data_IF_026546133017
#
_entry.id   IF_026546133017
#
_cell.length_a   1.000
_cell.length_b   1.000
_cell.length_c   1.000
_cell.angle_alpha   90.00
_cell.angle_beta   90.00
_cell.angle_gamma   90.00
#
_symmetry.space_group_name_H-M   'P 1'
#
loop_
_entity.id
_entity.type
_entity.pdbx_description
1 polymer ?
#
# COMPACT_ATOMS: atom_id res chain seq x y z
N UNK A 1 21.02 27.95 0.70
CA UNK A 1 21.11 26.55 0.01
C UNK A 1 19.83 26.38 -1.36
N UNK A 2 19.56 26.51 -2.36
CA UNK A 2 18.45 26.00 -2.68
C UNK A 2 18.21 24.45 -2.14
N UNK A 3 16.55 24.01 -1.99
CA UNK A 3 16.52 22.93 -1.74
C UNK A 3 16.38 22.00 -3.42
N UNK A 4 17.01 20.65 -3.13
CA UNK A 4 17.77 19.90 -4.14
C UNK A 4 17.16 18.98 -4.22
N UNK A 5 16.30 18.31 -5.30
CA UNK A 5 15.64 16.95 -5.31
C UNK A 5 16.14 16.00 -5.87
N UNK A 6 16.50 15.04 -5.82
CA UNK A 6 17.69 13.55 -6.66
C UNK A 6 16.73 12.66 -6.43
N UNK A 7 16.53 12.28 -7.79
CA UNK A 7 15.87 10.82 -8.06
C UNK A 7 16.69 9.86 -8.58
N UNK A 8 17.54 8.61 -8.13
CA UNK A 8 18.04 7.72 -8.63
C UNK A 8 17.55 6.79 -9.20
N UNK A 9 17.35 6.66 -10.31
CA UNK A 9 17.05 5.04 -11.31
C UNK A 9 18.03 4.20 -11.55
N UNK A 10 17.48 2.79 -11.33
CA UNK A 10 18.18 1.85 -12.39
C UNK A 10 18.02 2.26 -13.45
N UNK A 11 19.31 1.72 -14.20
CA UNK A 11 19.57 2.17 -15.66
C UNK A 11 19.00 0.85 -16.34
N UNK A 12 18.34 1.42 -17.18
CA UNK A 12 17.32 0.42 -18.51
C UNK A 12 17.77 0.50 -19.74
N UNK A 13 17.88 -0.71 -20.33
CA UNK A 13 18.25 -0.95 -21.80
C UNK A 13 17.56 -1.92 -22.70
N UNK A 14 17.43 -2.10 -23.94
CA UNK A 14 16.42 -2.82 -24.52
C UNK A 14 16.38 -4.20 -24.29
N UNK A 15 17.49 -5.04 -24.05
CA UNK A 15 17.40 -6.27 -23.14
C UNK A 15 16.27 -6.61 -21.78
N UNK A 16 16.37 -5.18 -20.52
CA UNK A 16 15.80 -5.44 -19.94
C UNK A 16 14.07 -5.22 -20.05
N UNK A 17 14.18 -4.27 -21.32
CA UNK A 17 12.56 -4.45 -21.84
C UNK A 17 11.83 -4.89 -22.67
N UNK A 18 12.72 -6.10 -23.30
CA UNK A 18 11.86 -7.18 -23.52
C UNK A 18 11.23 -7.98 -22.61
N UNK A 19 12.12 -8.38 -21.28
CA UNK A 19 11.61 -8.81 -20.36
C UNK A 19 11.02 -8.44 -19.28
N UNK A 20 11.20 -6.97 -18.66
CA UNK A 20 10.25 -6.31 -17.82
C UNK A 20 9.69 -5.10 -18.57
N UNK A 21 9.39 -4.99 -19.53
CA UNK A 21 8.44 -4.19 -19.84
C UNK A 21 10.00 -2.57 -19.81
N UNK A 22 9.57 -1.64 -20.77
CA UNK A 22 9.58 -0.09 -20.84
C UNK A 22 9.97 0.47 -18.85
N UNK A 23 11.13 0.35 -18.77
CA UNK A 23 10.97 1.01 -17.24
C UNK A 23 11.57 2.51 -17.47
N UNK A 24 11.27 3.54 -16.58
CA UNK A 24 11.32 5.36 -16.85
C UNK A 24 13.03 5.06 -16.86
N UNK A 25 13.56 5.99 -18.04
CA UNK A 25 14.06 7.01 -18.89
C UNK A 25 14.26 8.25 -17.89
N UNK A 26 15.53 8.89 -18.05
CA UNK A 26 15.21 10.59 -17.06
C UNK A 26 14.55 11.54 -17.84
N UNK A 27 13.97 11.43 -19.15
CA UNK A 27 13.04 11.99 -19.00
C UNK A 27 11.61 11.98 -18.88
N UNK A 28 11.19 10.49 -18.83
CA UNK A 28 10.07 9.70 -18.53
C UNK A 28 9.68 10.01 -17.05
N UNK A 29 11.10 10.02 -16.29
CA UNK A 29 10.79 9.78 -14.64
C UNK A 29 10.65 11.52 -14.29
N UNK A 30 11.58 12.30 -15.29
CA UNK A 30 11.00 13.99 -15.03
C UNK A 30 9.70 14.11 -14.72
N UNK A 31 8.82 14.03 -16.31
CA UNK A 31 7.39 14.02 -16.86
C UNK A 31 6.39 13.18 -15.42
N UNK A 32 7.16 12.02 -14.71
CA UNK A 32 6.62 11.39 -14.26
C UNK A 32 6.41 12.18 -12.53
N UNK A 33 7.80 12.24 -12.21
CA UNK A 33 8.12 12.86 -10.61
C UNK A 33 7.75 14.39 -10.31
N UNK A 34 8.02 15.15 -11.68
CA UNK A 34 8.70 16.37 -11.87
C UNK A 34 10.02 16.97 -10.84
N UNK A 35 10.69 15.41 -10.93
CA UNK A 35 12.23 15.75 -10.12
C UNK A 35 13.03 16.08 -11.36
N UNK A 36 13.29 17.39 -11.75
CA UNK A 36 14.61 17.79 -12.72
C UNK A 36 15.89 17.03 -12.29
N UNK A 37 16.43 16.85 -11.29
CA UNK A 37 17.90 15.89 -11.20
C UNK A 37 17.53 14.90 -11.45
N UNK A 38 17.96 13.96 -12.32
CA UNK A 38 17.91 12.52 -12.28
C UNK A 38 18.89 11.96 -12.58
N UNK A 39 19.58 10.57 -11.49
CA UNK A 39 20.90 10.08 -11.80
C UNK A 39 20.65 8.77 -11.83
N UNK A 40 21.42 8.18 -12.28
CA UNK A 40 21.26 6.55 -12.56
C UNK A 40 21.96 6.05 -11.36
N UNK A 41 21.37 4.93 -10.58
CA UNK A 41 21.70 4.32 -9.44
C UNK A 41 23.60 3.85 -9.45
N UNK A 42 23.88 3.84 -10.07
CA UNK A 42 25.51 3.43 -9.99
C UNK A 42 26.21 4.38 -10.15
N UNK A 43 25.79 6.35 -10.41
CA UNK A 43 26.51 7.28 -9.88
C UNK A 43 25.91 7.68 -8.27
N UNK A 44 25.66 6.71 -7.72
CA UNK A 44 25.07 7.24 -6.10
C UNK A 44 25.91 6.96 -5.22
N UNK A 45 27.01 6.99 -4.93
CA UNK A 45 28.05 6.68 -4.40
C UNK A 45 29.11 8.05 -4.97
N UNK A 46 29.24 8.35 -6.11
CA UNK A 46 29.45 9.58 -6.03
C UNK A 46 29.41 10.94 -5.87
N UNK A 47 27.65 10.69 -6.31
CA UNK A 47 26.74 12.33 -6.12
C UNK A 47 26.51 12.33 -4.63
N UNK A 48 26.56 11.34 -3.93
CA UNK A 48 26.46 10.95 -2.16
C UNK A 48 27.82 11.24 -1.76
N UNK A 49 28.57 11.23 -2.44
CA UNK A 49 29.93 11.99 -1.69
C UNK A 49 29.89 13.14 -1.87
N UNK A 50 29.74 13.85 -2.85
CA UNK A 50 29.43 15.30 -3.17
C UNK A 50 28.59 16.47 -2.01
N UNK A 51 27.37 15.48 -1.75
CA UNK A 51 26.30 15.63 -0.76
C UNK A 51 26.81 15.67 0.55
N UNK A 52 27.35 14.79 1.07
CA UNK A 52 27.95 14.38 2.10
C UNK A 52 29.23 15.48 2.93
N UNK A 53 30.18 15.92 1.53
CA UNK A 53 31.41 16.96 1.58
C UNK A 53 30.62 18.14 2.04
N UNK A 54 29.19 18.53 2.01
CA UNK A 54 28.80 19.89 2.62
C UNK A 54 27.63 19.61 2.84
N UNK A 55 27.45 18.68 3.84
CA UNK A 55 26.27 18.45 4.56
C UNK A 55 27.10 17.88 6.07
N UNK A 56 26.13 18.22 7.31
CA UNK A 56 26.51 17.97 8.72
C UNK A 56 25.81 17.26 9.63
N UNK A 57 24.16 17.21 8.95
CA UNK A 57 22.92 16.61 9.39
C UNK A 57 22.69 15.73 8.47
N UNK A 58 22.37 14.61 8.83
CA UNK A 58 21.64 13.39 7.45
C UNK A 58 20.29 12.73 8.28
N UNK A 59 19.30 13.03 7.61
CA UNK A 59 17.85 12.80 7.87
C UNK A 59 17.91 11.36 7.36
N UNK A 60 17.26 9.99 7.97
CA UNK A 60 17.63 8.93 7.30
C UNK A 60 16.52 8.18 7.96
N UNK A 61 15.58 7.59 6.92
CA UNK A 61 14.55 6.52 7.17
C UNK A 61 14.50 5.78 7.59
N UNK A 62 13.82 5.36 9.05
CA UNK A 62 13.73 4.06 9.83
C UNK A 62 12.52 3.67 9.57
N UNK A 63 12.03 1.74 9.62
CA UNK A 63 10.84 1.70 10.17
C UNK A 63 10.90 1.60 11.44
N UNK A 64 9.69 2.81 12.26
CA UNK A 64 9.59 2.61 13.47
C UNK A 64 8.11 2.50 13.99
N UNK A 65 7.24 1.85 13.19
CA UNK A 65 6.20 1.23 13.80
C UNK A 65 5.96 0.43 14.72
N UNK A 66 5.72 0.53 16.04
CA UNK A 66 5.55 -0.70 16.80
C UNK A 66 5.12 -1.71 16.53
N UNK A 67 4.48 -2.02 15.66
CA UNK A 67 3.87 -3.29 15.05
C UNK A 67 4.90 -4.21 14.34
N UNK A 68 5.79 -3.38 13.35
CA UNK A 68 6.90 -4.11 12.71
C UNK A 68 7.58 -4.79 13.39
N UNK A 69 7.30 -6.35 13.80
CA UNK A 69 8.52 -6.42 13.84
C UNK A 69 9.30 -7.39 12.70
N UNK A 70 10.28 -7.00 12.46
CA UNK A 70 10.62 -7.19 11.23
C UNK A 70 12.83 -8.14 11.33
N UNK A 71 11.99 -9.41 11.20
CA UNK A 71 13.28 -10.63 11.41
C UNK A 71 14.09 -10.42 10.14
N UNK A 72 14.07 -9.80 9.57
CA UNK A 72 14.59 -9.77 7.77
C UNK A 72 15.23 -8.17 7.88
N UNK A 73 16.90 -8.09 7.69
CA UNK A 73 16.76 -6.79 7.57
C UNK A 73 16.71 -5.95 5.89
N UNK A 74 15.86 -4.64 6.63
CA UNK A 74 15.22 -3.81 5.62
C UNK A 74 15.94 -2.99 4.50
N UNK A 75 15.79 -2.77 3.28
CA UNK A 75 16.91 -1.82 2.24
C UNK A 75 17.08 -1.29 3.08
N UNK A 76 16.31 0.00 3.77
CA UNK A 76 16.64 1.26 4.90
C UNK A 76 17.68 0.55 6.15
N UNK A 77 17.68 -0.32 6.46
CA UNK A 77 18.52 -0.95 7.21
C UNK A 77 19.48 -0.69 6.67
N UNK A 78 20.17 -1.64 5.90
CA UNK A 78 21.43 -1.70 4.78
C UNK A 78 21.72 -0.62 4.70
N UNK A 79 21.33 0.55 4.02
CA UNK A 79 21.39 1.94 3.56
C UNK A 79 21.95 2.91 4.61
N UNK A 80 21.18 2.43 5.53
CA UNK A 80 21.80 3.02 7.29
C UNK A 80 23.01 2.70 7.43
N UNK A 81 22.91 1.23 7.59
CA UNK A 81 24.79 0.90 7.61
C UNK A 81 25.79 1.68 6.86
N UNK A 82 25.48 1.27 5.73
CA UNK A 82 26.40 1.48 4.93
C UNK A 82 27.24 3.20 4.80
N UNK A 83 25.72 3.88 4.82
CA UNK A 83 26.72 5.52 5.36
C UNK A 83 27.02 5.70 6.20
N UNK A 84 26.70 5.41 7.27
CA UNK A 84 27.07 5.36 8.78
C UNK A 84 28.18 4.98 8.42
N UNK A 85 28.97 4.30 8.10
CA UNK A 85 29.85 3.36 7.81
C UNK A 85 31.23 3.89 7.05
N UNK A 86 30.19 4.66 6.28
CA UNK A 86 31.27 5.53 4.90
C UNK A 86 31.34 6.88 5.24
N UNK A 87 30.82 7.30 5.97
CA UNK A 87 30.41 8.59 7.04
C UNK A 87 30.25 8.38 8.25
N UNK A 88 31.29 8.26 9.47
CA UNK A 88 30.86 8.00 10.39
C UNK A 88 31.18 9.41 11.75
N UNK A 89 31.79 10.67 10.72
CA UNK A 89 31.65 12.09 11.29
C UNK A 89 30.42 13.08 11.54
N UNK A 90 29.05 12.32 10.72
CA UNK A 90 28.44 12.99 10.48
C UNK A 90 27.18 12.88 11.73
N UNK A 91 26.21 13.70 11.60
CA UNK A 91 25.28 13.56 12.83
C UNK A 91 23.77 13.03 12.12
N UNK A 92 23.42 11.39 12.22
CA UNK A 92 21.70 11.26 11.89
C UNK A 92 20.96 11.81 12.79
N UNK A 93 19.55 12.08 12.47
CA UNK A 93 18.95 12.00 12.62
C UNK A 93 17.55 11.54 11.98
N UNK A 94 16.60 11.07 13.01
CA UNK A 94 15.00 10.52 12.35
C UNK A 94 14.27 11.64 10.99
N UNK A 95 14.35 10.86 10.17
CA UNK A 95 13.26 11.23 8.96
C UNK A 95 11.81 11.40 9.61
N UNK A 96 11.67 10.40 10.41
CA UNK A 96 10.19 9.55 11.12
C UNK A 96 9.43 10.59 11.10
N UNK A 97 9.50 11.56 12.01
CA UNK A 97 8.61 12.69 12.62
C UNK A 97 8.31 13.09 11.79
N UNK A 98 9.05 13.91 10.84
CA UNK A 98 8.72 14.97 9.86
C UNK A 98 7.80 14.27 8.77
N UNK A 99 8.15 12.99 8.33
CA UNK A 99 7.20 12.11 7.37
C UNK A 99 5.72 12.23 8.18
N UNK A 100 5.72 11.79 9.33
CA UNK A 100 4.26 11.53 9.84
C UNK A 100 3.79 13.02 9.95
N UNK A 101 4.43 14.16 10.12
CA UNK A 101 3.50 15.44 9.91
C UNK A 101 3.18 15.59 8.99
N UNK A 102 4.16 15.93 7.87
CA UNK A 102 3.05 15.87 6.48
C UNK A 102 2.13 15.01 6.18
N UNK A 103 2.62 13.72 6.53
CA UNK A 103 1.15 12.68 6.24
C UNK A 103 0.14 12.58 7.54
N UNK A 104 -0.02 13.23 8.47
CA UNK A 104 -1.27 13.81 9.06
C UNK A 104 -2.16 14.23 8.67
N UNK A 105 -1.91 15.19 7.82
CA UNK A 105 -2.90 16.37 7.62
C UNK A 105 -2.75 15.84 5.36
N UNK A 106 -3.32 15.66 5.15
CA UNK A 106 -3.96 15.14 3.93
C UNK A 106 -3.94 16.34 2.72
N UNK A 107 -3.73 16.59 1.70
CA UNK A 107 -3.40 17.24 0.25
C UNK A 107 -4.45 17.49 -0.55
N UNK A 108 -5.69 17.70 -0.72
CA UNK A 108 -6.73 17.74 -1.67
C UNK A 108 -6.68 16.43 -2.79
N UNK A 109 -5.65 16.04 -3.41
CA UNK A 109 -5.01 15.23 -3.96
C UNK A 109 -5.08 14.06 -3.22
N UNK A 110 -4.38 13.95 -2.45
CA UNK A 110 -4.87 12.85 -1.63
C UNK A 110 -6.15 12.28 -1.48
N UNK A 111 -6.56 13.04 -0.70
CA UNK A 111 -8.28 12.60 -0.64
C UNK A 111 -8.90 12.55 -1.56
N UNK A 112 -8.65 12.79 -3.42
CA UNK A 112 -9.68 12.30 -4.11
C UNK A 112 -8.54 11.07 -4.07
N UNK A 113 -7.70 10.58 -4.21
CA UNK A 113 -7.81 8.84 -3.94
C UNK A 113 -8.12 8.22 -2.88
N UNK A 114 -8.41 8.62 -1.78
CA UNK A 114 -8.66 7.98 -0.98
C UNK A 114 -10.32 7.64 -1.16
N UNK A 115 -11.24 8.94 -1.60
CA UNK A 115 -12.34 8.62 -2.13
C UNK A 115 -12.57 7.58 -3.22
N UNK A 116 -11.54 7.63 -4.24
CA UNK A 116 -11.71 6.58 -5.05
C UNK A 116 -11.36 4.96 -4.49
N UNK A 117 -10.74 5.02 -3.52
CA UNK A 117 -10.80 3.64 -2.73
C UNK A 117 -11.95 2.96 -2.21
N UNK A 118 -12.84 4.49 -1.68
CA UNK A 118 -13.67 4.23 -1.05
C UNK A 118 -14.82 3.94 -2.07
N UNK A 119 -14.97 5.01 -2.94
CA UNK A 119 -15.75 4.50 -4.61
C UNK A 119 -15.60 3.03 -5.00
N UNK A 120 -14.74 2.91 -4.86
CA UNK A 120 -14.26 0.93 -5.60
C UNK A 120 -15.07 -0.13 -4.13
N UNK A 121 -14.74 0.47 -3.23
CA UNK A 121 -14.87 -0.61 -2.30
C UNK A 121 -16.45 -0.51 -2.18
N UNK A 122 -17.13 0.47 -2.25
CA UNK A 122 -18.63 0.73 -2.59
C UNK A 122 -19.25 -0.24 -3.80
N UNK A 123 -18.58 0.15 -4.71
CA UNK A 123 -18.94 -0.59 -5.69
C UNK A 123 -19.01 -2.33 -5.59
N UNK A 124 -18.00 -2.44 -5.30
CA UNK A 124 -17.58 -4.27 -4.53
C UNK A 124 -18.71 -4.79 -3.97
N UNK A 125 -19.19 -3.46 -2.42
CA UNK A 125 -20.41 -4.36 -1.69
C UNK A 125 -21.39 -4.35 -2.34
N UNK A 126 -21.62 -3.02 -3.25
CA UNK A 126 -22.98 -3.42 -4.24
C UNK A 126 -23.04 -4.50 -4.94
N UNK A 127 -22.38 -5.28 -5.73
CA UNK A 127 -22.01 -6.22 -6.40
C UNK A 127 -21.99 -7.25 -5.71
N UNK A 128 -21.02 -8.03 -4.43
CA UNK A 128 -21.37 -8.52 -3.38
C UNK A 128 -22.99 -8.86 -2.80
N UNK A 129 -23.74 -7.79 -2.80
CA UNK A 129 -24.84 -7.78 -2.29
C UNK A 129 -25.80 -8.57 -3.39
N UNK A 130 -25.46 -8.42 -4.61
CA UNK A 130 -26.47 -8.68 -5.28
C UNK A 130 -26.45 -10.46 -5.92
N UNK A 131 -25.06 -10.71 -5.45
CA UNK A 131 -24.22 -12.10 -5.36
C UNK A 131 -24.89 -13.10 -4.51
N UNK A 132 -24.91 -12.85 -3.27
CA UNK A 132 -25.03 -12.98 -2.06
C UNK A 132 -26.08 -13.83 -1.74
N UNK A 133 -26.45 -15.51 -1.59
CA UNK A 133 -26.99 -16.44 -1.22
C UNK A 133 -26.88 -17.39 -0.43
N UNK A 134 -28.22 -18.33 -0.16
CA UNK A 134 -27.31 -19.72 0.87
C UNK A 134 -26.08 -20.35 -0.07
N UNK A 135 -24.95 -21.16 0.60
CA UNK A 135 -24.39 -22.48 0.58
C UNK A 135 -22.83 -21.59 -0.45
N UNK A 136 -23.30 -20.15 -1.10
CA UNK A 136 -21.81 -19.50 -1.50
C UNK A 136 -20.81 -19.73 -0.66
N UNK A 137 -19.86 -19.85 -0.87
CA UNK A 137 -18.32 -20.12 -0.21
C UNK A 137 -17.95 -18.38 0.29
N UNK A 138 -17.36 -18.53 1.47
CA UNK A 138 -16.75 -17.14 1.59
C UNK A 138 -15.76 -16.78 0.79
N UNK A 139 -14.65 -17.47 0.14
CA UNK A 139 -14.04 -17.49 -0.87
C UNK A 139 -14.68 -16.93 -1.91
N UNK A 140 -15.97 -17.34 -2.52
CA UNK A 140 -16.88 -16.89 -4.19
C UNK A 140 -16.62 -15.47 -3.28
N UNK A 141 -17.49 -14.98 -2.24
CA UNK A 141 -17.63 -13.48 -2.23
C UNK A 141 -16.48 -12.80 -2.20
N UNK A 142 -15.36 -13.28 -1.54
CA UNK A 142 -14.24 -12.66 -1.77
C UNK A 142 -13.39 -12.61 -3.61
N UNK A 143 -14.00 -13.08 -4.17
CA UNK A 143 -13.54 -13.47 -5.79
C UNK A 143 -14.42 -12.25 -6.52
N UNK A 144 -15.78 -11.96 -5.85
CA UNK A 144 -16.38 -10.70 -6.39
C UNK A 144 -16.16 -9.48 -6.22
N UNK A 145 -15.69 -9.29 -4.35
CA UNK A 145 -14.48 -8.20 -4.66
C UNK A 145 -13.81 -7.82 -5.43
N UNK A 146 -12.78 -9.00 -5.14
CA UNK A 146 -11.34 -8.59 -6.37
C UNK A 146 -11.43 -8.42 -7.56
N UNK A 147 -12.71 -9.07 -8.04
CA UNK A 147 -13.14 -8.72 -9.62
C UNK A 147 -13.89 -7.52 -9.57
N UNK A 148 -14.24 -6.87 -8.64
CA UNK A 148 -14.99 -5.45 -9.15
C UNK A 148 -13.72 -3.95 -8.80
N UNK A 149 -12.37 -4.82 -7.48
CA UNK A 149 -11.45 -4.13 -7.01
C UNK A 149 -10.69 -4.11 -8.81
N UNK A 150 -10.10 -4.87 -9.04
CA UNK A 150 -9.13 -4.85 -10.55
C UNK A 150 -10.05 -3.81 -11.53
N UNK A 151 -11.51 -4.55 -11.47
CA UNK A 151 -12.15 -3.94 -12.96
C UNK A 151 -11.92 -2.02 -12.99
N UNK A 152 -12.32 -1.79 -11.84
CA UNK A 152 -11.68 -0.32 -11.32
C UNK A 152 -10.24 0.39 -11.00
N UNK A 153 -9.45 -0.73 -11.59
CA UNK A 153 -7.94 -0.23 -11.73
C UNK A 153 -6.92 -0.13 -9.73
N UNK A 154 -7.84 -0.65 -9.05
CA UNK A 154 -7.53 -0.97 -8.17
C UNK A 154 -5.84 -2.18 -8.45
N UNK A 155 -5.18 -1.77 -7.35
CA UNK A 155 -4.33 -3.37 -7.33
C UNK A 155 -4.55 -4.24 -6.73
N UNK A 156 -6.16 -4.54 -5.94
CA UNK A 156 -6.28 -5.62 -5.08
C UNK A 156 -6.75 -4.77 -4.05
N UNK A 157 -6.81 -6.06 -2.51
CA UNK A 157 -7.07 -5.65 -1.33
C UNK A 157 -6.48 -4.86 -1.35
N UNK A 158 -6.50 -3.66 -0.14
CA UNK A 158 -5.35 -2.57 0.85
C UNK A 158 -5.15 -3.40 2.13
N UNK A 159 -5.70 -4.60 2.58
CA UNK A 159 -4.92 -5.38 3.41
C UNK A 159 -5.63 -7.12 3.45
N UNK A 160 -5.56 -8.24 4.05
CA UNK A 160 -5.83 -9.20 3.82
C UNK A 160 -7.48 -9.02 4.02
N UNK A 161 -8.28 -9.62 3.41
CA UNK A 161 -9.91 -9.28 3.36
C UNK A 161 -10.17 -10.35 4.54
N UNK A 162 -11.68 -10.08 5.02
CA UNK A 162 -12.11 -10.76 6.69
C UNK A 162 -13.68 -10.91 6.00
N UNK A 163 -14.04 -12.20 5.81
CA UNK A 163 -15.00 -12.53 5.55
C UNK A 163 -15.26 -13.38 6.06
N UNK A 164 -16.01 -13.53 6.89
CA UNK A 164 -16.51 -14.32 8.26
C UNK A 164 -18.31 -15.06 8.12
N UNK A 165 -18.72 -16.16 7.93
CA UNK A 165 -20.35 -16.69 8.02
C UNK A 165 -20.04 -17.00 9.10
N UNK A 166 -21.38 -16.78 9.52
CA UNK A 166 -21.98 -18.04 11.43
C UNK A 166 -20.83 -17.49 11.97
N UNK A 167 -20.21 -18.02 13.10
CA UNK A 167 -19.25 -18.48 13.71
C UNK A 167 -18.39 -17.47 13.55
N UNK A 168 -17.26 -17.47 12.25
CA UNK A 168 -16.59 -16.77 11.84
C UNK A 168 -16.70 -15.26 11.80
N UNK A 169 -17.71 -14.78 11.72
CA UNK A 169 -18.17 -13.26 12.14
C UNK A 169 -17.47 -13.02 13.64
N UNK A 170 -17.45 -14.03 14.29
CA UNK A 170 -16.77 -13.52 15.96
C UNK A 170 -15.47 -13.45 15.78
N UNK A 171 -15.10 -14.03 15.11
CA UNK A 171 -13.37 -14.22 15.07
C UNK A 171 -13.01 -13.05 14.37
N UNK A 172 -12.19 -11.74 14.97
CA UNK A 172 -11.33 -10.92 14.75
C UNK A 172 -10.02 -11.38 13.77
N UNK A 173 -9.92 -10.67 12.98
CA UNK A 173 -8.59 -11.33 11.99
C UNK A 173 -8.85 -12.96 11.40
N UNK A 174 -10.48 -13.23 10.89
CA UNK A 174 -10.82 -14.54 10.32
C UNK A 174 -10.42 -13.97 9.26
N UNK A 175 -9.37 -15.07 8.42
CA UNK A 175 -8.52 -14.70 7.12
C UNK A 175 -8.82 -16.35 6.49
N UNK A 176 -9.17 -17.01 6.46
CA UNK A 176 -9.20 -18.55 5.93
C UNK A 176 -10.35 -18.68 4.85
N UNK A 177 -11.14 -17.32 5.10
CA UNK A 177 -12.52 -17.29 3.88
C UNK A 177 -13.24 -18.78 3.09
N UNK A 178 -13.15 -19.47 3.92
CA UNK A 178 -13.31 -20.78 3.21
C UNK A 178 -14.46 -22.02 3.67
N UNK A 179 -15.60 -21.21 4.60
CA UNK A 179 -16.60 -21.87 4.84
C UNK A 179 -17.59 -21.40 3.96
N UNK A 180 -18.93 -22.35 4.08
CA UNK A 180 -20.05 -22.12 3.48
C UNK A 180 -21.25 -20.85 4.34
N UNK A 181 -21.54 -19.74 3.23
CA UNK A 181 -22.58 -19.03 4.34
C UNK A 181 -23.96 -19.94 4.28
N UNK A 182 -24.34 -19.97 5.08
CA UNK A 182 -25.49 -20.63 5.42
C UNK A 182 -27.02 -20.19 5.68
N UNK A 183 -27.85 -20.16 5.12
CA UNK A 183 -29.07 -19.21 5.39
C UNK A 183 -29.21 -19.32 7.12
N UNK A 184 -30.05 -18.10 7.21
CA UNK A 184 -29.85 -17.78 8.52
C UNK A 184 -28.47 -17.06 9.23
N UNK A 185 -27.23 -17.41 8.52
CA UNK A 185 -25.89 -16.47 9.08
C UNK A 185 -26.54 -15.02 8.66
N UNK A 186 -25.42 -14.47 9.35
CA UNK A 186 -24.74 -13.29 9.15
C UNK A 186 -23.30 -13.09 8.54
N UNK A 187 -22.81 -12.48 7.62
CA UNK A 187 -21.26 -12.43 7.19
C UNK A 187 -21.25 -11.00 7.83
N UNK A 188 -19.86 -11.64 8.16
CA UNK A 188 -19.09 -9.99 8.08
C UNK A 188 -18.35 -10.07 7.27
N UNK A 189 -18.00 -8.86 6.34
CA UNK A 189 -17.48 -8.58 5.92
C UNK A 189 -16.31 -7.22 6.12
N UNK A 190 -15.24 -7.37 6.08
CA UNK A 190 -14.01 -6.55 6.39
C UNK A 190 -13.67 -6.62 5.36
N UNK A 191 -13.26 -5.04 4.38
CA UNK A 191 -12.57 -5.26 3.43
C UNK A 191 -12.81 -3.60 2.85
N UNK A 192 -11.24 -3.38 2.04
CA UNK A 192 -10.79 -2.00 1.37
C UNK A 192 -10.14 -2.32 0.27
N UNK A 193 -10.61 -1.67 -1.20
CA UNK A 193 -9.54 -1.29 -2.23
C UNK A 193 -8.02 -0.81 -1.57
N UNK A 194 -7.10 -0.70 -2.37
CA UNK A 194 -6.59 -0.25 -2.39
C UNK A 194 -6.41 0.65 -4.16
N UNK A 195 -6.04 2.44 -3.64
CA UNK A 195 -6.21 2.63 -5.38
C UNK A 195 -4.86 3.63 -5.20
N UNK A 196 -4.00 3.79 -5.98
CA UNK A 196 -2.82 4.72 -6.29
C UNK A 196 -1.85 4.63 -4.77
N UNK A 197 -1.56 3.84 -3.74
CA UNK A 197 -0.72 3.63 -2.53
C UNK A 197 -2.48 4.27 -1.40
N UNK A 198 -3.17 4.92 -1.63
CA UNK A 198 -4.11 4.64 -0.59
C UNK A 198 -5.08 3.44 -0.90
N UNK A 199 -5.70 3.84 0.54
CA UNK A 199 -6.44 2.31 1.25
C UNK A 199 -7.79 3.08 1.61
N UNK A 200 -9.01 2.33 1.26
CA UNK A 200 -10.14 2.32 1.99
C UNK A 200 -10.30 1.06 2.81
N UNK A 201 -10.95 1.28 3.71
CA UNK A 201 -11.43 0.43 5.09
C UNK A 201 -12.99 0.57 4.90
N UNK A 202 -13.65 -0.58 5.07
CA UNK A 202 -15.23 -0.74 5.09
C UNK A 202 -15.54 -2.20 5.75
N UNK A 203 -16.38 -1.70 7.05
CA UNK A 203 -16.63 -3.49 7.97
C UNK A 203 -18.33 -3.40 7.48
N UNK A 204 -19.17 -4.26 6.58
CA UNK A 204 -20.63 -4.51 7.03
C UNK A 204 -20.86 -5.90 7.42
N UNK A 205 -21.95 -5.97 8.08
CA UNK A 205 -22.87 -7.07 7.95
C UNK A 205 -23.75 -7.51 7.28
N UNK A 206 -24.11 -8.62 6.79
CA UNK A 206 -25.33 -8.59 6.13
C UNK A 206 -25.98 -9.64 6.20
N UNK A 207 -27.09 -10.52 6.23
CA UNK A 207 -28.11 -11.57 6.38
C UNK A 207 -27.61 -12.16 4.78
N UNK A 208 -27.33 -13.73 4.97
CA UNK A 208 -27.20 -14.45 3.98
C UNK A 208 -28.33 -14.67 3.19
N UNK A 209 -29.17 -14.80 3.92
CA UNK A 209 -30.75 -15.18 3.20
C UNK A 209 -31.58 -13.76 2.70
N UNK A 210 -30.59 -12.42 2.93
CA UNK A 210 -31.27 -11.12 2.37
C UNK A 210 -31.75 -9.98 3.79
N UNK A 211 -32.63 -11.09 4.11
CA UNK A 211 -33.41 -10.53 5.81
C UNK A 211 -32.56 -10.83 7.21
N UNK A 212 -32.65 -9.85 7.65
CA UNK A 212 -32.35 -10.02 9.08
C UNK A 212 -33.28 -10.39 9.96
N UNK A 213 -33.13 -11.54 10.80
CA UNK A 213 -34.34 -12.02 11.83
C UNK A 213 -34.45 -11.22 12.33
N UNK A 214 -35.40 -11.44 13.59
CA UNK A 214 -35.53 -10.83 14.72
C UNK A 214 -34.86 -10.43 15.94
N UNK A 215 -33.98 -11.74 16.09
CA UNK A 215 -32.76 -11.46 16.78
C UNK A 215 -31.45 -11.52 16.61
N UNK A 216 -31.62 -10.67 14.76
CA UNK A 216 -30.43 -10.21 14.10
C UNK A 216 -30.64 -9.04 14.23
#
# INVERSE_FOLDING_TARGET
>A
KENREILFLKETNDHIAVWEGEKLNKEKALETSGIATVYWLQDMEKVMFELMTQTETVYINTNEHYRANVETETRDARFIKWVQEKYPAHTYKRCQPIIQRLRSVKEPQEIEMIQKACDITEKGFKRVLGFMKPDVMEYEVEAEFIHEFIRNRSAGFAYTPILGSGYNACVLHYIENNQPCKAGDVVLMDVGAEYANYASDMTRCVPVSGKFSERQ
#
